data_IF_598926812255
#
_entry.id   IF_598926812255
#
_cell.length_a   1.000
_cell.length_b   1.000
_cell.length_c   1.000
_cell.angle_alpha   90.00
_cell.angle_beta   90.00
_cell.angle_gamma   90.00
#
_symmetry.space_group_name_H-M   'P 1'
#
loop_
_entity.id
_entity.type
_entity.pdbx_description
1 polymer ?
#
# COMPACT_ATOMS: atom_id res chain seq x y z
N UNK A 1 -111.73 51.39 63.23
CA UNK A 1 -111.93 52.03 61.47
C UNK A 1 -110.78 51.74 61.25
N UNK A 2 -109.94 51.00 60.36
CA UNK A 2 -108.70 51.21 59.91
C UNK A 2 -108.11 51.41 58.84
N UNK A 3 -107.26 52.62 58.63
CA UNK A 3 -106.83 52.90 57.74
C UNK A 3 -105.93 52.29 57.00
N UNK A 4 -106.30 51.61 55.88
CA UNK A 4 -105.50 51.00 54.76
C UNK A 4 -104.45 51.63 54.35
N UNK A 5 -103.21 51.93 54.78
CA UNK A 5 -102.87 52.79 53.79
C UNK A 5 -102.45 51.55 52.64
N UNK A 6 -102.41 52.22 51.04
CA UNK A 6 -101.90 52.10 50.01
C UNK A 6 -100.48 51.63 49.94
N UNK A 7 -99.67 50.72 49.67
CA UNK A 7 -98.49 50.41 49.59
C UNK A 7 -98.21 50.51 47.80
N UNK A 8 -97.02 51.36 47.42
CA UNK A 8 -96.83 51.60 46.32
C UNK A 8 -96.37 50.19 45.66
N UNK A 9 -96.05 49.65 44.77
CA UNK A 9 -95.24 48.49 44.28
C UNK A 9 -93.52 49.05 44.12
N UNK A 10 -93.01 48.37 44.52
CA UNK A 10 -91.78 49.02 44.40
C UNK A 10 -90.96 48.45 43.20
N UNK A 11 -90.27 49.17 42.31
CA UNK A 11 -90.39 48.83 41.01
C UNK A 11 -89.14 47.97 40.96
N UNK A 12 -89.27 47.25 39.91
CA UNK A 12 -88.36 46.16 39.51
C UNK A 12 -86.58 46.57 39.36
N UNK A 13 -85.86 45.79 39.89
CA UNK A 13 -83.96 46.61 39.69
C UNK A 13 -84.25 45.47 38.34
N UNK A 14 -84.02 45.91 37.35
CA UNK A 14 -84.03 45.71 36.56
C UNK A 14 -82.36 45.62 36.22
N UNK A 15 -82.06 44.67 36.33
CA UNK A 15 -80.30 44.39 35.85
C UNK A 15 -80.16 44.44 34.20
N UNK A 16 -79.29 45.67 33.80
CA UNK A 16 -78.85 46.13 32.12
C UNK A 16 -77.91 45.26 32.05
N UNK A 17 -78.10 43.98 31.01
CA UNK A 17 -76.80 43.76 30.31
C UNK A 17 -76.42 44.33 29.45
N UNK A 18 -75.02 44.30 30.08
CA UNK A 18 -74.01 44.85 29.07
C UNK A 18 -73.40 44.27 28.22
N UNK A 19 -73.95 43.72 26.85
CA UNK A 19 -73.66 43.21 26.06
C UNK A 19 -72.53 44.01 25.13
N UNK A 20 -71.94 44.95 25.01
CA UNK A 20 -70.93 45.06 24.68
C UNK A 20 -69.52 45.19 25.89
N UNK A 21 -69.97 45.20 26.63
CA UNK A 21 -68.59 44.79 27.92
C UNK A 21 -68.50 43.54 28.13
N UNK A 22 -70.00 42.72 27.77
CA UNK A 22 -69.37 41.00 27.72
C UNK A 22 -68.70 40.28 26.44
N UNK A 23 -68.94 41.10 25.06
CA UNK A 23 -68.20 40.94 23.91
C UNK A 23 -66.77 41.19 24.30
N UNK A 24 -66.68 42.55 24.09
CA UNK A 24 -64.75 42.60 24.42
C UNK A 24 -64.42 41.84 25.53
N UNK A 25 -64.70 41.44 26.67
CA UNK A 25 -63.98 40.64 27.58
C UNK A 25 -63.77 39.43 27.06
N UNK A 26 -65.00 38.56 26.19
CA UNK A 26 -64.47 37.69 25.58
C UNK A 26 -63.61 37.71 24.02
N UNK A 27 -63.47 38.55 23.43
CA UNK A 27 -62.93 38.43 22.65
C UNK A 27 -60.76 38.78 23.10
N UNK A 28 -61.07 39.63 24.45
CA UNK A 28 -59.64 39.48 25.50
C UNK A 28 -59.51 38.58 25.80
N UNK A 29 -60.23 37.60 26.13
CA UNK A 29 -59.67 35.98 26.71
C UNK A 29 -59.70 34.87 25.90
N UNK A 30 -59.88 35.36 24.54
CA UNK A 30 -59.66 34.74 23.20
C UNK A 30 -58.49 35.01 23.08
N UNK A 31 -57.88 35.93 22.74
CA UNK A 31 -56.71 36.72 22.33
C UNK A 31 -55.44 36.09 23.43
N UNK A 32 -56.04 35.99 24.71
CA UNK A 32 -54.68 35.85 25.81
C UNK A 32 -55.00 34.26 25.84
N UNK A 33 -55.83 33.29 25.59
CA UNK A 33 -55.71 31.84 25.22
C UNK A 33 -54.59 31.75 24.05
N UNK A 34 -55.32 32.30 22.90
CA UNK A 34 -54.19 31.79 21.36
C UNK A 34 -52.72 32.04 22.09
N UNK A 35 -52.08 33.53 22.32
CA UNK A 35 -51.18 33.64 23.24
C UNK A 35 -50.27 32.89 23.64
N UNK A 36 -51.19 32.18 25.15
CA UNK A 36 -50.73 31.34 25.96
C UNK A 36 -50.26 30.13 25.40
N UNK A 37 -51.06 29.55 24.36
CA UNK A 37 -50.92 28.45 23.30
C UNK A 37 -49.80 28.62 22.63
N UNK A 38 -49.81 29.82 22.21
CA UNK A 38 -48.25 30.09 20.97
C UNK A 38 -47.03 29.91 21.71
N UNK A 39 -47.06 30.68 23.12
CA UNK A 39 -46.06 30.10 23.99
C UNK A 39 -45.56 28.79 24.43
N UNK A 40 -46.50 28.33 24.77
CA UNK A 40 -46.46 27.02 25.32
C UNK A 40 -45.95 26.19 24.14
N UNK A 41 -46.44 26.26 22.93
CA UNK A 41 -46.06 25.52 21.54
C UNK A 41 -44.45 25.96 20.97
N UNK A 42 -44.10 27.29 21.24
CA UNK A 42 -43.07 27.55 20.77
C UNK A 42 -41.81 27.22 21.52
N UNK A 43 -42.11 27.01 23.08
CA UNK A 43 -41.42 26.60 24.18
C UNK A 43 -40.99 25.09 24.31
N UNK A 44 -41.59 24.50 23.70
CA UNK A 44 -42.01 23.09 23.93
C UNK A 44 -41.46 22.59 22.71
N UNK A 45 -40.62 23.25 21.28
CA UNK A 45 -40.18 23.35 20.30
C UNK A 45 -38.33 23.86 20.45
N UNK A 46 -37.54 22.35 20.35
CA UNK A 46 -36.67 22.30 20.08
C UNK A 46 -36.02 23.78 19.54
N UNK A 47 -34.71 24.38 19.49
CA UNK A 47 -34.11 25.28 18.80
C UNK A 47 -33.94 25.13 17.64
N UNK A 48 -33.38 23.79 17.44
CA UNK A 48 -32.92 23.90 15.68
C UNK A 48 -34.19 23.10 14.92
N UNK A 49 -35.48 23.37 15.43
CA UNK A 49 -36.73 23.23 14.43
C UNK A 49 -37.81 24.34 14.67
N UNK A 50 -37.30 25.44 15.38
CA UNK A 50 -38.12 26.96 15.68
C UNK A 50 -38.61 27.39 14.21
N UNK A 51 -37.64 27.42 13.25
CA UNK A 51 -38.11 27.71 11.87
C UNK A 51 -39.12 27.54 11.34
N UNK A 52 -39.76 25.83 11.63
CA UNK A 52 -39.95 24.66 10.72
C UNK A 52 -42.39 25.62 11.83
N UNK A 53 -42.08 26.44 12.75
CA UNK A 53 -43.19 27.39 12.49
C UNK A 53 -43.39 28.26 12.56
N UNK A 54 -42.57 29.02 11.94
CA UNK A 54 -42.59 30.58 11.70
C UNK A 54 -43.97 30.81 10.97
N UNK A 55 -44.26 30.08 9.71
CA UNK A 55 -45.46 30.21 8.94
C UNK A 55 -46.87 30.33 9.86
N UNK A 56 -46.74 29.44 10.77
CA UNK A 56 -47.95 28.61 11.06
C UNK A 56 -48.22 29.71 12.70
N UNK A 57 -46.86 30.72 13.28
CA UNK A 57 -47.13 32.36 14.49
C UNK A 57 -47.44 32.69 13.46
N UNK A 58 -47.10 33.42 12.38
CA UNK A 58 -47.30 34.49 11.45
C UNK A 58 -49.46 34.06 10.64
N UNK A 59 -49.59 33.27 10.76
CA UNK A 59 -50.99 32.80 10.53
C UNK A 59 -51.80 32.87 11.97
N UNK A 60 -51.00 32.80 12.93
CA UNK A 60 -51.91 32.93 13.98
C UNK A 60 -52.18 34.70 14.34
N UNK A 61 -51.03 34.91 14.11
CA UNK A 61 -51.23 37.03 14.65
C UNK A 61 -52.08 37.38 13.68
N UNK A 62 -51.79 36.85 12.32
CA UNK A 62 -53.14 37.54 11.19
C UNK A 62 -54.25 37.31 11.34
N UNK A 63 -54.69 36.24 12.49
CA UNK A 63 -55.92 35.76 12.94
C UNK A 63 -56.30 36.87 14.17
N UNK A 64 -55.38 36.98 14.72
CA UNK A 64 -55.17 37.87 15.99
C UNK A 64 -55.28 39.37 15.86
N UNK A 65 -54.94 39.96 14.51
CA UNK A 65 -54.98 41.32 13.83
C UNK A 65 -56.63 41.83 13.42
N UNK A 66 -57.19 41.11 13.38
CA UNK A 66 -58.99 40.86 13.00
C UNK A 66 -59.79 41.60 14.12
N UNK A 67 -59.00 41.30 15.15
CA UNK A 67 -60.03 41.88 16.71
C UNK A 67 -59.32 43.60 16.61
N UNK A 68 -59.54 44.51 15.69
CA UNK A 68 -59.19 45.82 15.90
C UNK A 68 -59.40 46.69 16.95
N UNK A 69 -59.72 46.02 17.48
CA UNK A 69 -60.20 46.79 19.10
C UNK A 69 -58.73 46.67 20.13
N UNK A 70 -58.07 45.43 19.51
CA UNK A 70 -56.62 45.34 21.02
C UNK A 70 -55.37 46.22 19.57
N UNK A 71 -54.65 46.72 20.53
CA UNK A 71 -53.35 46.96 19.60
C UNK A 71 -52.37 45.89 20.21
N UNK A 72 -51.72 44.97 19.36
CA UNK A 72 -51.03 44.08 19.37
C UNK A 72 -49.47 44.27 18.61
N UNK A 73 -49.51 45.45 18.34
CA UNK A 73 -47.97 46.21 17.86
C UNK A 73 -46.72 45.42 18.27
N UNK A 74 -46.75 44.98 19.61
CA UNK A 74 -46.23 44.83 20.71
C UNK A 74 -45.81 43.35 20.72
N UNK A 75 -46.52 42.59 20.54
CA UNK A 75 -46.66 40.89 19.88
C UNK A 75 -45.97 40.84 18.80
N UNK A 76 -46.69 41.68 17.60
CA UNK A 76 -46.02 40.71 16.44
C UNK A 76 -44.64 41.47 16.32
N UNK A 77 -43.92 43.00 17.11
CA UNK A 77 -42.58 43.29 16.86
C UNK A 77 -41.74 42.00 17.72
N UNK A 78 -42.54 41.42 18.59
CA UNK A 78 -41.61 40.33 19.84
C UNK A 78 -41.33 39.19 18.85
N UNK A 79 -42.04 39.13 18.33
CA UNK A 79 -42.10 38.02 17.60
C UNK A 79 -41.20 37.74 16.16
N UNK A 80 -41.59 39.04 15.54
CA UNK A 80 -40.57 39.34 14.19
C UNK A 80 -39.00 39.16 14.87
N UNK A 81 -38.93 40.12 15.85
CA UNK A 81 -37.61 39.82 16.41
C UNK A 81 -37.19 38.29 16.93
N UNK A 82 -37.56 37.79 17.13
CA UNK A 82 -37.54 36.42 17.78
C UNK A 82 -37.36 35.61 16.37
N UNK A 83 -37.79 35.02 15.51
CA UNK A 83 -37.99 34.30 14.58
C UNK A 83 -36.61 35.14 13.26
N UNK A 84 -35.90 36.31 13.42
CA UNK A 84 -34.67 36.84 13.07
C UNK A 84 -33.78 36.04 13.86
N UNK A 85 -33.92 36.41 15.12
CA UNK A 85 -32.27 35.21 15.90
C UNK A 85 -32.60 33.85 15.95
N UNK A 86 -33.58 33.34 15.58
CA UNK A 86 -33.90 31.42 14.77
C UNK A 86 -33.41 31.77 13.49
N UNK A 87 -33.54 32.49 12.41
CA UNK A 87 -32.65 32.26 11.52
C UNK A 87 -31.49 32.77 11.40
N UNK A 88 -31.21 33.66 12.32
CA UNK A 88 -29.71 33.79 12.30
C UNK A 88 -28.68 32.66 13.15
N UNK A 89 -29.15 32.08 13.96
CA UNK A 89 -29.11 30.94 14.55
C UNK A 89 -28.83 29.75 13.46
N UNK A 90 -29.91 29.40 12.88
CA UNK A 90 -30.25 27.98 11.62
C UNK A 90 -28.96 28.49 10.88
N UNK A 91 -29.03 29.84 9.75
CA UNK A 91 -27.54 30.16 8.93
C UNK A 91 -26.38 29.50 10.08
N UNK A 92 -25.75 30.33 10.86
CA UNK A 92 -24.54 30.25 11.70
C UNK A 92 -24.32 28.23 11.93
N UNK A 93 -25.52 27.53 12.16
CA UNK A 93 -25.41 26.10 12.09
C UNK A 93 -25.30 25.83 11.48
N UNK A 94 -26.02 25.93 9.91
CA UNK A 94 -25.28 25.58 9.09
C UNK A 94 -23.95 25.78 8.32
N UNK A 95 -23.63 26.94 8.67
CA UNK A 95 -22.07 27.30 8.08
C UNK A 95 -21.39 26.49 8.96
N UNK A 96 -21.43 26.15 10.20
CA UNK A 96 -20.94 25.42 11.13
C UNK A 96 -20.68 23.97 10.66
N UNK A 97 -21.51 23.20 10.52
CA UNK A 97 -21.33 22.27 9.98
C UNK A 97 -21.06 21.68 8.64
N UNK A 98 -21.50 22.66 7.74
CA UNK A 98 -20.59 22.76 6.12
C UNK A 98 -19.15 22.71 6.77
N UNK A 99 -18.86 23.96 7.00
CA UNK A 99 -17.07 24.03 7.72
C UNK A 99 -16.35 22.54 7.98
N UNK A 100 -17.28 22.24 9.09
CA UNK A 100 -16.52 21.17 9.75
C UNK A 100 -16.65 20.09 8.68
N UNK A 101 -17.68 19.76 7.66
CA UNK A 101 -17.69 18.91 7.00
C UNK A 101 -16.72 18.28 6.11
N UNK A 102 -16.38 20.17 5.50
CA UNK A 102 -15.20 20.46 4.09
C UNK A 102 -13.47 20.26 5.02
N UNK A 103 -13.27 20.79 6.16
CA UNK A 103 -12.03 20.26 7.12
C UNK A 103 -11.50 19.20 7.06
N UNK A 104 -13.03 18.23 7.76
CA UNK A 104 -12.85 16.84 7.59
C UNK A 104 -12.41 16.15 5.99
N UNK A 105 -12.94 16.60 5.47
CA UNK A 105 -13.04 16.17 3.87
C UNK A 105 -11.15 16.27 3.15
N UNK A 106 -11.00 17.53 3.68
CA UNK A 106 -9.94 18.32 3.44
C UNK A 106 -8.59 17.64 4.21
N UNK A 107 -8.81 17.08 5.58
CA UNK A 107 -8.04 15.61 6.17
C UNK A 107 -8.11 14.51 5.63
N UNK A 108 -8.71 13.81 5.51
CA UNK A 108 -8.75 12.99 4.43
C UNK A 108 -8.05 12.40 3.42
N UNK A 109 -8.48 13.75 2.88
CA UNK A 109 -7.89 14.27 1.54
C UNK A 109 -6.21 14.24 1.49
N UNK A 110 -5.56 14.96 2.19
CA UNK A 110 -4.06 14.85 3.06
C UNK A 110 -3.47 13.56 3.26
N UNK A 111 -4.23 12.66 3.81
CA UNK A 111 -3.94 11.11 4.76
C UNK A 111 -3.87 10.49 3.27
N UNK A 112 -4.91 10.94 2.54
CA UNK A 112 -4.47 9.52 1.40
C UNK A 112 -3.85 10.04 0.15
N UNK A 113 -3.24 11.24 0.08
CA UNK A 113 -2.52 11.67 -0.37
C UNK A 113 -0.86 11.61 0.23
N UNK A 114 -0.74 11.87 1.48
CA UNK A 114 0.69 11.15 2.09
C UNK A 114 1.16 9.50 1.71
N UNK A 115 -0.26 8.66 2.32
CA UNK A 115 -0.58 7.32 1.74
C UNK A 115 0.06 7.31 0.80
N UNK A 116 -0.54 7.50 -0.55
CA UNK A 116 0.20 7.19 -1.99
C UNK A 116 1.69 7.39 -1.89
N UNK A 117 2.08 9.23 -1.46
CA UNK A 117 3.73 9.15 -1.52
C UNK A 117 4.93 7.64 -0.75
N UNK A 118 4.30 7.55 0.35
CA UNK A 118 4.94 6.26 0.84
C UNK A 118 4.97 5.39 -0.03
N UNK A 119 4.09 4.86 -0.24
CA UNK A 119 3.43 3.73 -0.94
C UNK A 119 4.24 3.49 -2.70
N UNK A 120 4.35 4.82 -3.03
CA UNK A 120 5.20 5.18 -4.36
C UNK A 120 6.36 4.99 -4.17
N UNK A 121 7.07 5.10 -3.00
CA UNK A 121 8.50 5.38 -2.60
C UNK A 121 8.88 3.94 -2.12
N UNK A 122 7.89 3.09 -1.60
CA UNK A 122 8.57 1.36 -1.18
C UNK A 122 8.64 0.93 -2.46
N UNK A 123 7.42 1.31 -3.63
CA UNK A 123 7.70 0.62 -4.79
C UNK A 123 8.59 1.01 -5.37
N UNK A 124 9.59 1.98 -5.49
CA UNK A 124 10.14 2.59 -6.19
C UNK A 124 11.37 1.96 -5.31
N UNK A 125 11.42 1.35 -4.59
CA UNK A 125 13.21 0.59 -3.82
C UNK A 125 12.63 -0.55 -4.21
N UNK A 126 11.55 -1.05 -3.72
CA UNK A 126 11.56 -2.12 -3.95
C UNK A 126 11.99 -2.64 -5.82
N UNK A 127 11.29 -2.19 -6.70
CA UNK A 127 11.67 -1.50 -8.21
C UNK A 127 13.37 -2.35 -8.59
N UNK A 128 14.05 -1.24 -7.82
CA UNK A 128 15.50 -1.28 -7.51
C UNK A 128 16.42 -2.40 -7.06
N UNK A 129 15.57 -2.75 -6.41
CA UNK A 129 16.09 -3.99 -5.94
C UNK A 129 15.70 -5.15 -6.56
N UNK A 130 14.55 -5.41 -7.23
CA UNK A 130 14.48 -6.03 -8.28
C UNK A 130 15.60 -6.29 -9.66
N UNK A 131 15.99 -5.01 -10.38
CA UNK A 131 16.67 -4.67 -11.26
C UNK A 131 18.19 -5.52 -10.88
N UNK A 132 18.54 -4.81 -9.78
CA UNK A 132 19.70 -5.42 -9.23
C UNK A 132 20.08 -6.67 -9.26
N UNK A 133 18.75 -7.08 -8.47
CA UNK A 133 19.00 -9.05 -8.59
C UNK A 133 18.73 -9.52 -10.10
N UNK A 134 18.12 -8.65 -10.88
CA UNK A 134 18.21 -9.33 -12.06
C UNK A 134 19.57 -9.38 -13.08
N UNK A 135 20.01 -8.46 -12.64
CA UNK A 135 21.24 -7.87 -13.11
C UNK A 135 22.69 -8.88 -12.33
N UNK A 136 22.63 -8.88 -11.18
CA UNK A 136 23.35 -10.13 -10.49
C UNK A 136 23.01 -11.88 -10.84
N UNK A 137 21.65 -12.36 -11.28
CA UNK A 137 21.30 -13.49 -11.91
C UNK A 137 22.18 -13.54 -13.36
N UNK A 138 21.85 -12.46 -14.24
CA UNK A 138 22.62 -12.44 -15.34
C UNK A 138 23.89 -12.56 -15.35
N UNK A 139 24.57 -12.03 -14.48
CA UNK A 139 25.97 -12.30 -14.26
C UNK A 139 26.68 -14.08 -13.94
N UNK A 140 25.54 -14.24 -13.26
CA UNK A 140 26.04 -15.88 -12.49
C UNK A 140 25.46 -16.22 -13.77
N UNK A 141 24.50 -16.18 -14.63
CA UNK A 141 24.14 -17.25 -15.67
C UNK A 141 25.24 -17.33 -17.03
N UNK A 142 25.86 -16.43 -16.83
CA UNK A 142 27.14 -15.87 -17.63
C UNK A 142 28.72 -16.70 -17.47
N UNK A 143 28.65 -16.71 -16.40
CA UNK A 143 29.59 -17.53 -15.53
C UNK A 143 28.96 -19.05 -15.40
N UNK A 144 28.33 -19.21 -15.08
CA UNK A 144 27.81 -21.05 -15.02
C UNK A 144 28.13 -21.45 -16.68
N UNK A 145 27.63 -20.35 -17.89
CA UNK A 145 28.48 -21.01 -19.22
C UNK A 145 29.77 -21.01 -19.58
N UNK A 146 30.46 -20.29 -18.83
CA UNK A 146 32.43 -20.12 -19.27
C UNK A 146 32.67 -21.19 -18.72
N UNK A 147 31.72 -21.62 -17.52
CA UNK A 147 32.73 -22.96 -16.16
C UNK A 147 32.28 -24.17 -17.11
N UNK A 148 30.84 -24.45 -17.79
CA UNK A 148 30.55 -25.49 -18.48
C UNK A 148 31.45 -26.24 -19.90
N UNK A 149 32.09 -24.36 -20.24
CA UNK A 149 33.00 -24.77 -21.30
C UNK A 149 34.32 -24.72 -21.03
N UNK A 150 34.44 -24.63 -19.57
CA UNK A 150 36.29 -25.17 -18.93
C UNK A 150 36.12 -26.37 -18.67
N UNK A 151 34.93 -26.66 -18.13
CA UNK A 151 34.93 -28.28 -17.71
C UNK A 151 35.16 -29.22 -19.21
N UNK A 152 33.81 -28.66 -20.31
CA UNK A 152 34.37 -29.35 -21.69
C UNK A 152 36.12 -29.59 -22.18
N UNK A 153 36.22 -28.33 -22.06
CA UNK A 153 37.87 -28.20 -22.31
C UNK A 153 38.61 -29.70 -21.37
N UNK A 154 38.67 -29.09 -20.27
CA UNK A 154 39.37 -30.09 -19.63
C UNK A 154 39.25 -31.47 -19.68
N UNK A 155 38.07 -32.24 -19.96
CA UNK A 155 37.62 -33.66 -19.79
C UNK A 155 37.78 -34.13 -21.24
N UNK A 156 38.05 -33.32 -22.28
CA UNK A 156 38.92 -33.36 -23.43
C UNK A 156 40.39 -33.68 -23.36
N UNK A 157 40.73 -32.21 -22.56
CA UNK A 157 42.27 -32.87 -22.58
C UNK A 157 42.33 -33.86 -21.04
N UNK A 158 42.08 -34.23 -20.53
CA UNK A 158 42.01 -35.40 -19.86
C UNK A 158 41.77 -36.72 -20.28
N UNK A 159 41.45 -36.78 -21.44
CA UNK A 159 40.34 -37.96 -22.63
C UNK A 159 42.02 -38.46 -23.19
N UNK A 160 42.31 -36.83 -23.73
CA UNK A 160 43.86 -37.02 -24.42
C UNK A 160 45.10 -37.82 -23.78
N UNK A 161 45.07 -37.04 -22.50
CA UNK A 161 46.41 -37.43 -21.42
C UNK A 161 46.06 -39.02 -21.58
N UNK A 162 44.96 -39.42 -20.35
CA UNK A 162 44.93 -40.65 -20.53
C UNK A 162 45.06 -41.64 -21.57
N UNK A 163 44.97 -41.79 -22.94
CA UNK A 163 45.42 -42.03 -24.06
C UNK A 163 47.00 -42.08 -24.04
N UNK A 164 47.10 -41.17 -24.46
CA UNK A 164 49.16 -40.95 -24.31
C UNK A 164 49.50 -41.57 -22.69
N UNK A 165 49.14 -41.73 -22.01
CA UNK A 165 49.71 -42.57 -20.59
C UNK A 165 49.68 -43.63 -20.77
N UNK A 166 48.02 -44.26 -21.86
CA UNK A 166 48.12 -45.54 -22.11
C UNK A 166 49.26 -46.63 -23.52
N UNK A 167 49.48 -45.50 -24.35
CA UNK A 167 50.31 -45.79 -25.27
C UNK A 167 51.71 -45.76 -25.17
N UNK A 168 52.13 -44.43 -23.80
CA UNK A 168 53.44 -45.08 -23.22
C UNK A 168 53.85 -46.15 -22.34
N UNK A 169 52.51 -46.36 -21.54
CA UNK A 169 53.01 -48.03 -20.98
C UNK A 169 53.17 -48.89 -21.51
N UNK A 170 52.14 -49.05 -22.93
CA UNK A 170 51.94 -49.96 -23.83
C UNK A 170 53.86 -50.26 -24.28
N UNK A 171 54.36 -49.25 -24.35
CA UNK A 171 55.67 -48.74 -25.12
C UNK A 171 56.72 -49.37 -23.88
N UNK A 172 56.47 -49.21 -23.03
CA UNK A 172 57.05 -48.99 -21.41
C UNK A 172 57.47 -50.54 -21.59
N UNK A 173 55.84 -51.70 -21.29
CA UNK A 173 55.84 -52.99 -21.56
C UNK A 173 56.49 -53.87 -22.65
N UNK A 174 56.96 -53.57 -24.30
CA UNK A 174 57.70 -53.94 -25.04
C UNK A 174 58.91 -53.22 -24.59
N UNK A 175 59.77 -52.65 -24.54
CA UNK A 175 61.17 -52.03 -23.75
C UNK A 175 61.48 -53.44 -22.83
N UNK A 176 60.25 -53.29 -21.71
CA UNK A 176 61.13 -54.62 -20.76
C UNK A 176 60.64 -55.89 -21.13
N UNK A 177 59.84 -56.46 -22.39
CA UNK A 177 60.08 -57.46 -22.27
C UNK A 177 61.48 -57.82 -23.36
N UNK A 178 61.84 -56.53 -24.01
CA UNK A 178 62.91 -56.46 -24.83
C UNK A 178 64.60 -56.57 -24.00
N UNK A 179 64.55 -56.18 -22.47
CA UNK A 179 65.06 -56.36 -22.05
C UNK A 179 65.75 -57.65 -21.17
N UNK A 180 64.66 -57.98 -20.73
CA UNK A 180 64.38 -59.32 -20.14
C UNK A 180 64.24 -60.66 -21.84
N UNK A 181 64.12 -60.53 -23.07
CA UNK A 181 64.85 -61.13 -23.69
C UNK A 181 66.30 -61.33 -23.59
N UNK A 182 66.75 -59.81 -24.00
CA UNK A 182 68.42 -59.77 -23.47
C UNK A 182 69.10 -60.13 -22.24
N UNK A 183 68.52 -59.95 -21.35
CA UNK A 183 69.04 -60.53 -20.17
C UNK A 183 68.96 -62.37 -20.21
N UNK A 184 68.32 -62.67 -20.80
CA UNK A 184 67.71 -64.06 -20.72
C UNK A 184 69.00 -64.62 -22.38
N UNK A 185 69.36 -64.01 -22.89
CA UNK A 185 70.50 -64.47 -23.97
C UNK A 185 71.82 -65.04 -23.21
N UNK A 186 72.26 -66.38 -23.62
CA UNK A 186 73.26 -66.69 -23.08
C UNK A 186 74.61 -65.51 -23.28
N UNK A 187 75.47 -65.20 -22.20
CA UNK A 187 76.72 -64.50 -21.89
C UNK A 187 77.72 -65.06 -23.14
N UNK A 188 78.16 -64.25 -23.93
CA UNK A 188 79.34 -64.53 -24.82
C UNK A 188 80.49 -64.89 -23.82
N UNK A 189 80.78 -66.64 -24.49
CA UNK A 189 81.89 -67.64 -23.89
C UNK A 189 83.10 -66.81 -23.92
N UNK A 190 83.51 -66.48 -22.70
CA UNK A 190 85.11 -65.92 -22.46
C UNK A 190 86.21 -66.34 -23.24
N UNK A 191 85.90 -67.91 -23.78
CA UNK A 191 86.57 -68.30 -24.97
C UNK A 191 86.75 -68.02 -25.98
N UNK A 192 85.28 -67.97 -26.40
CA UNK A 192 85.56 -67.67 -27.84
C UNK A 192 85.62 -66.04 -28.10
N UNK A 193 85.44 -65.48 -27.08
CA UNK A 193 85.81 -63.67 -27.01
C UNK A 193 87.35 -63.53 -26.88
N UNK A 194 88.51 -64.79 -26.46
CA UNK A 194 89.72 -64.56 -26.46
C UNK A 194 90.08 -65.56 -27.69
N UNK A 195 89.36 -66.57 -28.55
CA UNK A 195 89.87 -67.46 -29.79
C UNK A 195 89.68 -65.86 -30.74
N UNK A 196 88.65 -65.22 -30.81
CA UNK A 196 88.57 -64.16 -31.84
C UNK A 196 90.06 -63.18 -31.78
N UNK A 197 89.86 -62.63 -30.03
CA UNK A 197 91.11 -61.96 -30.18
C UNK A 197 92.65 -62.43 -30.37
N UNK A 198 92.64 -63.51 -29.99
CA UNK A 198 93.98 -64.20 -30.99
C UNK A 198 93.76 -64.44 -32.52
N UNK A 199 92.45 -65.24 -33.03
CA UNK A 199 92.60 -64.34 -34.52
C UNK A 199 92.96 -63.59 -35.26
N UNK A 200 92.39 -62.25 -34.48
CA UNK A 200 92.98 -61.00 -34.91
C UNK A 200 94.30 -60.47 -34.66
N UNK A 201 94.54 -60.70 -33.65
CA UNK A 201 96.17 -60.91 -33.41
C UNK A 201 97.00 -61.27 -34.77
N UNK A 202 96.91 -62.50 -34.73
CA UNK A 202 97.68 -63.39 -35.74
C UNK A 202 97.42 -62.69 -37.23
N UNK A 203 95.98 -62.27 -37.58
CA UNK A 203 95.49 -61.60 -38.79
C UNK A 203 96.53 -60.36 -38.82
N UNK A 204 96.61 -59.13 -37.70
CA UNK A 204 97.78 -58.57 -38.13
C UNK A 204 98.82 -58.46 -37.82
N UNK A 205 99.64 -60.11 -37.39
CA UNK A 205 100.77 -60.53 -37.72
C UNK A 205 101.16 -61.26 -39.20
N UNK A 206 100.05 -61.83 -40.04
CA UNK A 206 99.99 -62.25 -41.44
C UNK A 206 99.96 -61.08 -42.27
N UNK A 207 99.37 -59.75 -41.83
CA UNK A 207 99.02 -58.52 -42.95
C UNK A 207 100.46 -57.96 -42.84
N UNK A 208 101.29 -58.10 -41.35
CA UNK A 208 102.56 -56.98 -41.31
C UNK A 208 103.42 -58.02 -42.03
N UNK A 209 103.56 -59.26 -42.18
CA UNK A 209 104.55 -60.06 -42.69
C UNK A 209 104.57 -60.30 -44.35
N UNK A 210 103.11 -59.71 -45.14
CA UNK A 210 102.95 -59.87 -46.47
C UNK A 210 102.84 -58.36 -46.74
N UNK A 211 103.28 -57.20 -45.98
CA UNK A 211 103.71 -56.17 -46.39
C UNK A 211 105.43 -55.85 -46.78
N UNK A 212 106.10 -56.91 -45.60
CA UNK A 212 107.44 -57.43 -45.34
C UNK A 212 107.72 -57.91 -46.46
N UNK A 213 106.85 -58.86 -46.61
CA UNK A 213 107.51 -60.01 -48.38
C UNK A 213 107.22 -58.54 -49.61
N UNK A 214 106.28 -57.63 -49.35
CA UNK A 214 106.34 -56.30 -50.68
C UNK A 214 107.59 -55.78 -50.75
N UNK A 215 108.22 -55.48 -50.02
CA UNK A 215 109.18 -54.64 -49.85
C UNK A 215 110.61 -55.34 -50.09
N UNK A 216 111.21 -56.49 -50.36
CA UNK A 216 112.20 -57.21 -50.75
C UNK A 216 112.23 -57.71 -52.03
N UNK A 217 112.34 -56.40 -53.15
CA UNK A 217 112.62 -56.88 -54.19
C UNK A 217 113.65 -55.81 -54.22
#
# INVERSE_FOLDING_TARGET
MGLKRKQLPRPPVVSVFEGESFLFNHQKEFLQRLWSYLLVKVSNISVDFLSSIEDDVYLILESMKSFHKFDITKVEESLNIFFVKVRAYDEARSLSSQKLSRSLHEQHIKEAKDWLQDVKAKASEEASKVQSTMEELEHIEKEIVALKGRRTSLCAALKGQKQLNHDAQVKVQEVEKDIAALENTVPLDDAIVDDLTTSKANLEVFKEDLKTILYEK
#
